data_IF_029208984029
#
_entry.id   IF_029208984029
#
_cell.length_a   1.000
_cell.length_b   1.000
_cell.length_c   1.000
_cell.angle_alpha   90.00
_cell.angle_beta   90.00
_cell.angle_gamma   90.00
#
_symmetry.space_group_name_H-M   'P 1'
#
loop_
_entity.id
_entity.type
_entity.pdbx_description
1 polymer ?
#
# COMPACT_ATOMS: atom_id res chain seq x y z
N UNK A 1 4.82 -4.98 1.29
CA UNK A 1 4.87 -5.10 2.60
C UNK A 1 4.90 -3.61 2.90
N UNK A 2 4.51 -3.00 4.18
CA UNK A 2 4.34 -2.24 4.55
C UNK A 2 5.42 -1.79 6.02
N UNK A 3 6.20 -0.51 5.98
CA UNK A 3 7.29 -0.80 7.08
C UNK A 3 7.35 1.07 7.53
N UNK A 4 7.23 1.31 8.35
CA UNK A 4 7.34 2.46 8.62
C UNK A 4 8.59 3.79 8.24
N UNK A 5 8.53 4.98 7.20
CA UNK A 5 9.23 5.52 7.21
C UNK A 5 10.39 6.13 8.14
N UNK A 6 10.17 5.97 9.90
CA UNK A 6 11.41 6.37 10.60
C UNK A 6 11.96 4.74 10.85
N UNK A 7 11.57 3.63 10.86
CA UNK A 7 12.40 2.33 10.60
C UNK A 7 13.42 2.37 9.52
N UNK A 8 12.41 2.17 8.11
CA UNK A 8 13.43 2.35 7.33
C UNK A 8 14.51 3.44 7.10
N UNK A 9 14.73 4.83 8.03
CA UNK A 9 15.52 5.82 7.72
C UNK A 9 16.53 5.32 8.73
N UNK A 10 16.62 4.40 9.68
CA UNK A 10 17.14 3.45 10.80
C UNK A 10 18.07 2.63 10.38
N UNK A 11 17.25 1.63 9.63
CA UNK A 11 17.85 0.22 9.24
C UNK A 11 17.91 0.04 7.47
N UNK A 12 17.61 0.97 7.19
CA UNK A 12 17.81 0.85 5.47
C UNK A 12 17.33 -0.71 4.91
N UNK A 13 17.90 -1.20 4.11
CA UNK A 13 17.41 -2.57 3.97
C UNK A 13 17.35 -3.80 4.54
N UNK A 14 17.88 -3.23 5.80
CA UNK A 14 17.16 -4.15 7.07
C UNK A 14 16.41 -3.77 7.80
N UNK A 15 15.68 -2.98 7.26
CA UNK A 15 13.95 -2.23 7.76
C UNK A 15 13.21 -3.26 8.25
N UNK A 16 12.91 -3.68 9.04
CA UNK A 16 11.77 -4.92 8.89
C UNK A 16 10.03 -4.75 9.03
N UNK A 17 9.55 -4.80 8.17
CA UNK A 17 8.04 -4.70 8.27
C UNK A 17 7.14 -4.55 9.14
N UNK A 18 6.38 -3.94 9.15
CA UNK A 18 5.46 -3.94 10.21
C UNK A 18 3.95 -4.98 9.91
N UNK A 19 3.71 -4.77 8.60
CA UNK A 19 2.71 -5.64 7.97
C UNK A 19 3.05 -6.30 6.42
N UNK A 20 2.79 -7.56 6.72
CA UNK A 20 3.52 -8.12 5.24
C UNK A 20 2.01 -9.12 4.34
N UNK A 21 2.01 -8.67 3.18
CA UNK A 21 0.84 -9.19 2.64
C UNK A 21 1.61 -10.31 1.85
N UNK A 22 0.78 -11.53 1.65
CA UNK A 22 0.92 -12.79 0.41
C UNK A 22 -0.14 -12.97 -0.56
N UNK A 23 0.02 -12.68 -1.75
CA UNK A 23 -1.24 -13.53 -2.75
C UNK A 23 -0.66 -14.98 -3.08
N UNK A 24 -1.69 -15.37 -2.62
CA UNK A 24 -1.15 -16.96 -3.18
C UNK A 24 -2.55 -16.78 -4.69
N UNK A 25 -2.26 -17.16 -5.78
CA UNK A 25 -2.86 -17.43 -7.23
C UNK A 25 -2.96 -18.62 -7.26
N UNK A 26 -2.71 -19.74 -6.95
CA UNK A 26 -2.42 -21.18 -7.06
C UNK A 26 -4.32 -21.63 -7.53
N UNK A 27 -4.89 -20.83 -7.29
CA UNK A 27 -6.86 -20.90 -7.63
C UNK A 27 -7.30 -20.28 -8.62
N UNK A 28 -5.73 -19.05 -9.39
CA UNK A 28 -6.50 -17.92 -10.25
C UNK A 28 -6.97 -18.73 -11.80
N UNK A 29 -6.22 -19.90 -12.34
CA UNK A 29 -6.89 -20.27 -13.47
C UNK A 29 -8.07 -21.07 -13.28
N UNK A 30 -8.43 -21.81 -12.15
CA UNK A 30 -8.95 -23.00 -11.70
C UNK A 30 -10.36 -22.23 -11.18
N UNK A 31 -10.45 -21.62 -10.28
CA UNK A 31 -11.67 -20.35 -9.59
C UNK A 31 -11.40 -19.18 -9.45
N UNK A 32 -10.60 -18.55 -10.80
CA UNK A 32 -10.70 -17.23 -10.72
C UNK A 32 -10.65 -16.46 -9.82
N UNK A 33 -9.66 -16.84 -8.38
CA UNK A 33 -9.79 -16.34 -7.04
C UNK A 33 -8.22 -16.03 -6.57
N UNK A 34 -8.08 -15.52 -6.39
CA UNK A 34 -6.76 -15.14 -5.55
C UNK A 34 -6.85 -14.91 -4.04
N UNK A 35 -6.00 -15.44 -3.02
CA UNK A 35 -6.26 -15.62 -1.83
C UNK A 35 -5.10 -14.96 -1.05
N UNK A 36 -5.34 -13.65 0.02
CA UNK A 36 -4.14 -12.89 0.26
C UNK A 36 -4.61 -12.92 1.88
N UNK A 37 -3.57 -13.51 2.49
CA UNK A 37 -2.74 -13.60 3.89
C UNK A 37 -2.38 -12.61 4.33
N UNK A 38 -2.81 -11.80 5.43
CA UNK A 38 -1.97 -10.43 6.29
C UNK A 38 -1.11 -10.67 7.25
N UNK A 39 -0.16 -10.22 7.47
CA UNK A 39 0.17 -11.03 9.12
C UNK A 39 0.72 -9.50 9.55
N UNK A 40 0.43 -8.69 10.65
CA UNK A 40 0.72 -7.66 11.35
C UNK A 40 1.36 -8.23 12.39
N UNK A 41 2.53 -7.70 12.74
CA UNK A 41 3.43 -7.53 13.88
C UNK A 41 2.83 -6.63 15.10
N UNK A 42 2.50 -7.36 16.02
CA UNK A 42 2.36 -6.95 17.37
C UNK A 42 3.63 -5.32 17.97
N UNK A 43 2.94 -4.75 18.80
CA UNK A 43 3.72 -3.76 18.86
C UNK A 43 5.06 -2.98 18.13
N UNK A 44 4.23 -2.77 17.20
CA UNK A 44 5.31 -2.45 16.09
C UNK A 44 4.56 -0.85 15.83
N UNK A 45 3.64 -0.53 16.51
CA UNK A 45 2.95 1.03 15.74
C UNK A 45 2.11 1.11 15.07
N UNK A 46 1.09 -0.20 14.67
CA UNK A 46 0.54 -0.06 13.67
C UNK A 46 -0.62 -1.47 14.20
N UNK A 47 -1.87 -0.73 14.21
CA UNK A 47 -2.96 -2.14 14.89
C UNK A 47 -3.47 -2.25 13.79
N UNK A 48 -4.53 -4.03 13.86
CA UNK A 48 -4.90 -4.30 13.14
C UNK A 48 -5.66 -3.99 11.72
N UNK A 49 -6.44 -3.11 12.34
CA UNK A 49 -7.11 -1.93 11.41
C UNK A 49 -6.65 -0.83 10.70
N UNK A 50 -5.94 -0.03 11.43
CA UNK A 50 -4.67 0.15 10.76
C UNK A 50 -3.87 -0.18 9.20
N UNK A 51 -3.35 -1.61 9.33
CA UNK A 51 -2.95 -1.93 9.01
C UNK A 51 -3.92 -2.43 7.28
N UNK A 52 -5.31 -3.04 7.83
CA UNK A 52 -6.22 -3.10 7.03
C UNK A 52 -6.63 -1.71 6.18
N UNK A 53 -6.82 -0.91 6.54
CA UNK A 53 -6.72 0.70 6.16
C UNK A 53 -5.68 0.95 5.03
N UNK A 54 -4.16 0.72 5.70
CA UNK A 54 -3.54 1.01 4.55
C UNK A 54 -3.53 0.23 3.32
N UNK A 55 -3.84 -1.04 3.51
CA UNK A 55 -4.22 -2.75 2.34
C UNK A 55 -5.29 -1.82 1.49
N UNK A 56 -6.30 -1.36 1.93
CA UNK A 56 -7.39 -0.61 1.13
C UNK A 56 -6.52 0.37 0.45
N UNK A 57 -5.92 1.32 1.04
CA UNK A 57 -4.98 2.85 0.81
C UNK A 57 -4.65 2.30 -0.86
N UNK A 58 -3.52 0.95 -0.62
CA UNK A 58 -2.93 0.75 -1.96
C UNK A 58 -3.67 -0.34 -2.99
N UNK A 59 -4.44 -0.52 -2.21
CA UNK A 59 -5.87 -1.29 -3.56
C UNK A 59 -6.27 0.33 -4.12
N UNK A 60 -7.05 1.36 -3.54
CA UNK A 60 -7.10 2.63 -4.64
C UNK A 60 -6.19 2.73 -5.23
N UNK A 61 -4.87 2.98 -4.89
CA UNK A 61 -3.97 3.50 -6.12
C UNK A 61 -3.51 2.74 -6.79
N UNK A 62 -3.65 1.08 -6.85
CA UNK A 62 -3.24 0.29 -7.81
C UNK A 62 -3.97 -0.02 -8.74
N UNK A 63 -5.24 -0.13 -8.48
CA UNK A 63 -6.56 -0.34 -8.84
C UNK A 63 -6.99 0.93 -9.91
N UNK A 64 -6.89 0.93 -11.00
CA UNK A 64 -7.46 2.04 -11.88
C UNK A 64 -9.05 1.94 -11.59
N UNK A 65 -9.86 2.71 -11.33
CA UNK A 65 -11.05 2.39 -11.44
C UNK A 65 -11.24 4.21 -12.41
N UNK A 66 -12.37 4.33 -13.01
CA UNK A 66 -12.70 5.43 -13.97
C UNK A 66 -12.50 6.89 -13.07
N UNK A 67 -12.67 6.64 -12.02
CA UNK A 67 -12.63 7.82 -10.68
C UNK A 67 -10.60 8.14 -10.40
N UNK A 68 -10.42 7.10 -11.17
CA UNK A 68 -8.91 6.72 -10.43
C UNK A 68 -7.37 7.46 -10.67
N UNK A 69 -7.67 8.45 -11.65
CA UNK A 69 -6.85 8.97 -13.12
C UNK A 69 -5.72 9.54 -12.15
N UNK A 70 -6.58 10.32 -11.04
CA UNK A 70 -5.41 11.39 -9.92
C UNK A 70 -4.80 10.44 -9.28
N UNK A 71 -5.10 9.11 -8.52
CA UNK A 71 -4.21 8.10 -8.35
C UNK A 71 -3.14 7.70 -8.95
N UNK A 72 -3.30 7.28 -10.09
CA UNK A 72 -2.65 6.15 -11.12
C UNK A 72 -1.46 7.28 -11.20
N UNK A 73 -2.03 8.95 -11.72
CA UNK A 73 -0.90 9.58 -11.98
C UNK A 73 0.00 10.11 -10.56
N UNK A 74 -0.27 9.77 -9.50
CA UNK A 74 0.29 10.31 -8.39
C UNK A 74 1.32 9.14 -8.12
N UNK A 75 1.07 7.65 -8.45
CA UNK A 75 1.95 6.83 -8.46
C UNK A 75 3.02 6.39 -9.54
N UNK A 76 2.54 7.24 -11.24
CA UNK A 76 3.53 7.38 -11.82
C UNK A 76 5.11 8.44 -11.11
N UNK A 77 4.47 9.55 -11.12
CA UNK A 77 4.93 10.81 -10.29
C UNK A 77 5.98 10.18 -9.22
N UNK A 78 5.80 9.31 -8.47
CA UNK A 78 6.01 8.61 -7.47
C UNK A 78 7.45 7.78 -7.58
N UNK A 79 6.58 6.56 -8.52
CA UNK A 79 7.56 5.26 -9.06
C UNK A 79 8.75 6.36 -10.03
N UNK A 80 8.77 7.40 -10.70
CA UNK A 80 9.84 8.21 -11.62
C UNK A 80 10.65 9.14 -10.72
N UNK A 81 10.26 9.36 -9.61
CA UNK A 81 10.94 10.53 -8.94
C UNK A 81 10.86 11.47 -9.38
N UNK A 82 9.32 12.18 -10.24
CA UNK A 82 9.05 13.08 -10.35
C UNK A 82 8.94 13.81 -9.35
N UNK A 83 9.88 15.62 -9.26
CA UNK A 83 10.11 16.57 -8.20
C UNK A 83 8.07 17.28 -8.31
N UNK A 84 7.55 17.23 -9.12
CA UNK A 84 6.06 17.02 -8.95
C UNK A 84 4.84 16.80 -8.29
N UNK A 85 5.65 15.63 -7.15
CA UNK A 85 5.17 15.03 -6.60
C UNK A 85 4.95 15.40 -4.90
N UNK A 86 3.47 15.56 -4.95
CA UNK A 86 3.70 16.34 -3.77
C UNK A 86 2.67 15.33 -2.87
N UNK A 87 3.42 15.39 -1.42
CA UNK A 87 2.98 14.17 -0.10
C UNK A 87 1.64 14.75 0.21
N UNK A 88 1.22 16.13 0.46
CA UNK A 88 -0.27 16.69 0.95
C UNK A 88 -1.22 16.21 -0.28
N UNK A 89 -0.97 15.79 -1.72
CA UNK A 89 -1.79 15.42 -2.39
C UNK A 89 -2.31 14.21 -2.57
N UNK A 90 -0.84 13.26 -2.17
CA UNK A 90 -1.12 11.39 -1.52
C UNK A 90 -2.10 11.40 -0.60
N UNK A 91 -1.85 12.05 0.16
CA UNK A 91 -2.77 12.01 1.64
C UNK A 91 -4.06 12.48 1.29
N UNK A 92 -4.84 13.49 0.58
CA UNK A 92 -5.88 14.00 -0.15
C UNK A 92 -6.54 12.73 -0.59
N UNK A 93 -5.91 12.03 -1.73
CA UNK A 93 -5.97 11.13 -2.29
C UNK A 93 -6.46 10.15 -1.80
N UNK A 94 -5.81 9.30 -0.77
CA UNK A 94 -5.88 8.22 0.00
C UNK A 94 -7.22 8.33 0.89
N UNK A 95 -7.49 9.65 1.42
CA UNK A 95 -8.32 9.74 2.37
C UNK A 95 -9.78 10.05 2.07
N UNK A 96 -9.55 10.61 0.67
CA UNK A 96 -10.62 10.31 -0.17
C UNK A 96 -11.87 8.69 -0.42
N UNK A 97 -13.26 9.29 0.50
CA UNK A 97 -13.75 8.04 0.36
C UNK A 97 -14.16 8.13 -1.37
N UNK A 98 -13.98 6.91 -1.70
CA UNK A 98 -14.75 6.42 -3.10
C UNK A 98 -16.05 6.77 -3.57
#
# INVERSE_FOLDING_TARGET
MFTTLAEFKLRGEFASPHTTITFHQELTESHNIVLGQGLVIENRGVSLDEARWLVMCMQKFYVQTAEGKGRSELLDMFTRGDSGFQVDRLIDEAEKIL
#
